data_IF_580324477893
#
_entry.id   IF_580324477893
#
_cell.length_a   1.000
_cell.length_b   1.000
_cell.length_c   1.000
_cell.angle_alpha   90.00
_cell.angle_beta   90.00
_cell.angle_gamma   90.00
#
_symmetry.space_group_name_H-M   'P 1'
#
loop_
_entity.id
_entity.type
_entity.pdbx_description
1 polymer ?
#
# COMPACT_ATOMS: atom_id res chain seq x y z
N UNK A 1 -6.47 -16.12 15.08
CA UNK A 1 -8.08 -15.95 15.73
C UNK A 1 -8.26 -14.39 14.86
N UNK A 2 -9.67 -14.75 14.57
CA UNK A 2 -10.32 -13.24 14.46
C UNK A 2 -9.71 -12.11 14.21
N UNK A 3 -9.67 -11.56 12.37
CA UNK A 3 -8.96 -10.64 12.06
C UNK A 3 -10.59 -9.84 12.08
N UNK A 4 -11.10 -8.27 12.14
CA UNK A 4 -11.88 -7.71 11.63
C UNK A 4 -11.96 -7.29 10.33
N UNK A 5 -13.21 -7.81 9.51
CA UNK A 5 -13.20 -7.21 7.69
C UNK A 5 -12.57 -5.87 8.02
N UNK A 6 -11.89 -5.68 6.26
CA UNK A 6 -11.81 -4.24 5.62
C UNK A 6 -13.18 -4.19 5.80
N UNK A 7 -13.46 -3.03 6.68
CA UNK A 7 -14.75 -2.41 6.61
C UNK A 7 -14.82 -1.52 6.24
N UNK A 8 -15.55 -1.13 5.10
CA UNK A 8 -15.95 0.44 4.52
C UNK A 8 -16.19 1.29 6.09
N UNK A 9 -16.03 2.70 5.80
CA UNK A 9 -15.97 3.43 6.80
C UNK A 9 -17.72 3.80 7.17
N UNK A 10 -17.72 2.98 8.37
CA UNK A 10 -19.06 3.17 8.91
C UNK A 10 -19.49 4.72 9.12
N UNK A 11 -20.19 5.17 7.96
CA UNK A 11 -21.10 6.19 8.24
C UNK A 11 -22.81 5.99 8.74
N UNK A 12 -22.63 7.35 9.98
CA UNK A 12 -23.86 6.74 11.27
C UNK A 12 -25.08 6.78 10.25
N UNK A 13 -25.60 5.64 10.56
CA UNK A 13 -27.16 5.50 10.20
C UNK A 13 -27.74 4.42 8.82
N UNK A 14 -28.01 3.49 8.99
CA UNK A 14 -28.20 2.40 8.45
C UNK A 14 -27.68 1.07 8.65
N UNK A 15 -28.27 0.04 9.85
CA UNK A 15 -27.21 -1.44 9.94
C UNK A 15 -28.24 -2.34 8.78
N UNK A 16 -27.89 -2.38 7.48
CA UNK A 16 -28.48 -3.63 6.94
C UNK A 16 -27.20 -4.61 6.83
N UNK A 17 -28.03 -5.81 7.70
CA UNK A 17 -26.61 -7.10 7.77
C UNK A 17 -26.65 -8.02 6.43
N UNK A 18 -25.82 -7.41 5.59
CA UNK A 18 -25.91 -7.92 3.73
C UNK A 18 -24.22 -9.16 3.97
N UNK A 19 -25.29 -10.55 3.96
CA UNK A 19 -24.52 -11.57 4.28
C UNK A 19 -23.16 -11.42 3.22
N UNK A 20 -21.91 -12.67 3.34
CA UNK A 20 -20.77 -11.87 2.43
C UNK A 20 -21.00 -12.34 0.90
N UNK A 21 -21.83 -13.01 0.63
CA UNK A 21 -22.05 -12.91 -0.43
C UNK A 21 -22.61 -12.04 -1.67
N UNK A 22 -23.42 -11.01 -1.05
CA UNK A 22 -24.17 -9.74 -1.54
C UNK A 22 -22.87 -8.29 -1.82
N UNK A 23 -22.24 -8.71 -0.49
CA UNK A 23 -21.27 -7.64 -0.84
C UNK A 23 -20.22 -8.25 -1.88
N UNK A 24 -19.90 -9.55 -2.14
CA UNK A 24 -19.07 -9.71 -3.26
C UNK A 24 -19.06 -9.33 -4.36
N UNK A 25 -21.19 -9.99 -4.57
CA UNK A 25 -21.57 -9.52 -5.95
C UNK A 25 -21.81 -8.19 -6.45
N UNK A 26 -21.50 -7.48 -5.33
CA UNK A 26 -21.97 -5.93 -5.34
C UNK A 26 -20.44 -4.80 -5.98
N UNK A 27 -19.54 -5.97 -5.22
CA UNK A 27 -17.96 -5.58 -5.74
C UNK A 27 -17.61 -5.69 -6.77
N UNK A 28 -18.06 -6.79 -7.53
CA UNK A 28 -18.17 -7.30 -8.95
C UNK A 28 -18.70 -6.93 -9.34
N UNK A 29 -19.99 -6.04 -9.37
CA UNK A 29 -20.51 -5.70 -10.34
C UNK A 29 -20.17 -3.95 -10.71
N UNK A 30 -19.65 -3.45 -9.38
CA UNK A 30 -19.04 -2.74 -9.28
C UNK A 30 -17.92 -2.02 -10.06
N UNK A 31 -16.70 -3.17 -10.01
CA UNK A 31 -15.90 -3.39 -10.25
C UNK A 31 -15.80 -3.39 -11.89
N UNK A 32 -16.90 -4.02 -12.47
CA UNK A 32 -17.26 -4.27 -14.00
C UNK A 32 -17.89 -2.81 -14.27
N UNK A 33 -18.52 -2.20 -14.08
CA UNK A 33 -19.64 -1.43 -14.09
C UNK A 33 -18.15 0.09 -14.30
N UNK A 34 -17.08 0.78 -13.77
CA UNK A 34 -16.05 1.32 -13.30
C UNK A 34 -15.36 0.52 -14.88
N UNK A 35 -15.13 -0.30 -15.12
CA UNK A 35 -14.05 -0.38 -16.12
C UNK A 35 -14.53 -0.49 -17.07
N UNK A 36 -16.14 -0.67 -17.83
CA UNK A 36 -16.92 -0.18 -18.91
C UNK A 36 -17.51 0.85 -19.11
N UNK A 37 -17.03 2.19 -18.01
CA UNK A 37 -17.53 3.30 -18.13
C UNK A 37 -16.36 4.11 -18.39
N UNK A 38 -17.25 5.39 -19.60
CA UNK A 38 -16.18 6.46 -20.19
C UNK A 38 -15.38 6.79 -19.08
N UNK A 39 -14.10 6.91 -19.47
CA UNK A 39 -13.44 7.63 -18.34
C UNK A 39 -13.61 9.14 -17.92
N UNK A 40 -13.96 9.50 -18.58
CA UNK A 40 -15.06 11.21 -18.32
C UNK A 40 -15.68 11.19 -17.01
N UNK A 41 -16.93 9.86 -17.25
CA UNK A 41 -18.24 9.45 -16.17
C UNK A 41 -17.27 9.24 -15.39
N UNK A 42 -16.36 8.04 -15.42
CA UNK A 42 -15.63 7.31 -13.92
C UNK A 42 -14.81 8.14 -13.31
N UNK A 43 -14.36 9.40 -13.80
CA UNK A 43 -13.72 10.36 -12.83
C UNK A 43 -14.82 11.01 -12.23
N UNK A 44 -15.76 11.79 -12.68
CA UNK A 44 -16.27 12.57 -12.28
C UNK A 44 -17.19 12.04 -11.13
N UNK A 45 -17.63 11.22 -11.32
CA UNK A 45 -18.28 9.89 -10.37
C UNK A 45 -17.21 10.00 -9.18
N UNK A 46 -15.92 9.32 -9.05
CA UNK A 46 -15.11 9.03 -8.04
C UNK A 46 -14.91 10.41 -7.06
N UNK A 47 -14.80 11.64 -8.05
CA UNK A 47 -14.66 13.32 -7.69
C UNK A 47 -15.56 13.40 -6.89
N UNK A 48 -17.15 12.98 -7.22
CA UNK A 48 -18.07 13.48 -6.61
C UNK A 48 -18.11 12.55 -5.25
N UNK A 49 -17.81 11.30 -5.38
CA UNK A 49 -17.47 10.21 -4.47
C UNK A 49 -16.75 11.24 -2.97
N UNK A 50 -15.60 11.30 -3.71
CA UNK A 50 -14.74 12.32 -2.31
C UNK A 50 -15.53 13.68 -2.13
N UNK A 51 -15.40 14.32 -2.76
CA UNK A 51 -16.64 15.33 -2.08
C UNK A 51 -17.73 15.02 -1.29
N UNK A 52 -18.87 14.17 -1.57
CA UNK A 52 -19.98 13.49 -0.27
C UNK A 52 -19.01 13.06 0.22
N UNK A 53 -17.92 12.11 0.37
CA UNK A 53 -17.77 11.78 1.56
C UNK A 53 -16.83 12.59 2.51
N UNK A 54 -16.31 14.27 2.02
CA UNK A 54 -15.59 14.91 2.31
C UNK A 54 -16.69 15.78 3.71
N UNK A 55 -17.73 15.37 3.22
CA UNK A 55 -18.97 16.79 3.80
C UNK A 55 -18.70 16.21 5.70
N UNK A 56 -18.87 17.44 6.07
CA UNK A 56 -18.90 17.28 7.57
C UNK A 56 -17.04 17.03 8.16
N UNK A 57 -16.19 17.62 7.23
CA UNK A 57 -14.87 17.31 7.44
C UNK A 57 -14.22 16.23 7.31
N UNK A 58 -14.87 15.04 6.64
CA UNK A 58 -14.42 13.91 5.80
C UNK A 58 -14.08 12.72 7.07
N UNK A 59 -13.39 12.10 7.04
CA UNK A 59 -13.32 10.62 7.76
C UNK A 59 -12.63 11.02 9.43
N UNK A 60 -13.08 10.99 10.25
CA UNK A 60 -11.88 11.27 11.73
C UNK A 60 -9.91 11.00 11.89
N UNK A 61 -10.58 9.37 11.33
CA UNK A 61 -9.16 8.61 11.46
C UNK A 61 -8.05 9.30 10.39
N UNK A 62 -8.84 9.67 8.65
CA UNK A 62 -7.61 10.05 7.97
C UNK A 62 -7.38 11.47 8.65
N UNK A 63 -7.91 12.47 8.82
CA UNK A 63 -8.03 13.62 9.23
C UNK A 63 -6.83 13.36 10.57
N UNK A 64 -6.89 12.48 11.55
CA UNK A 64 -6.12 12.49 12.47
C UNK A 64 -4.65 11.97 12.57
N UNK A 65 -5.00 11.26 11.03
CA UNK A 65 -3.17 10.55 10.45
C UNK A 65 -2.58 12.09 9.64
N UNK A 66 -3.49 12.44 8.69
CA UNK A 66 -3.11 13.69 8.01
C UNK A 66 -2.33 14.99 9.23
N UNK A 67 -2.71 14.95 10.15
CA UNK A 67 -2.23 15.65 11.24
C UNK A 67 -0.90 15.42 11.90
N UNK A 68 -0.01 13.94 12.01
CA UNK A 68 0.99 13.78 12.70
C UNK A 68 1.75 14.17 11.09
N UNK A 69 1.60 14.18 9.81
CA UNK A 69 1.95 14.24 8.57
C UNK A 69 2.56 15.76 8.65
N UNK A 70 1.54 16.12 8.75
CA UNK A 70 1.82 17.71 8.80
C UNK A 70 2.36 18.76 9.97
N UNK A 71 2.17 18.02 10.71
CA UNK A 71 2.77 18.53 12.64
C UNK A 71 1.78 19.50 12.93
N UNK A 72 0.26 19.38 12.43
CA UNK A 72 -0.90 20.38 13.43
C UNK A 72 -1.42 19.52 14.18
N UNK A 73 -2.48 20.19 15.03
CA UNK A 73 -3.57 19.32 15.58
C UNK A 73 -4.58 19.06 14.63
N UNK A 74 -5.37 17.67 14.64
CA UNK A 74 -6.65 17.35 13.69
C UNK A 74 -7.61 18.46 13.45
N UNK A 75 -7.80 19.64 14.17
CA UNK A 75 -8.69 20.57 14.24
C UNK A 75 -8.09 21.72 13.42
N UNK A 76 -6.68 21.68 13.33
CA UNK A 76 -5.64 22.29 12.07
C UNK A 76 -6.15 21.73 10.73
N UNK A 77 -6.12 20.73 10.62
CA UNK A 77 -5.93 20.21 9.63
C UNK A 77 -6.80 20.77 8.10
N UNK A 78 -6.58 21.02 7.25
CA UNK A 78 -7.63 21.69 6.51
C UNK A 78 -8.77 21.19 5.78
N UNK A 79 -9.70 21.09 5.24
CA UNK A 79 -10.59 20.06 4.68
C UNK A 79 -10.33 20.78 3.28
N UNK A 80 -9.74 21.21 2.44
CA UNK A 80 -8.65 20.86 1.05
C UNK A 80 -8.08 19.90 1.24
N UNK A 81 -6.80 19.66 2.16
CA UNK A 81 -6.38 18.60 2.45
C UNK A 81 -6.66 17.04 2.48
N UNK A 82 -7.99 17.09 3.31
CA UNK A 82 -8.71 15.73 3.46
C UNK A 82 -9.57 15.83 2.25
N UNK A 83 -9.96 16.51 1.37
CA UNK A 83 -11.16 16.45 0.00
C UNK A 83 -9.92 16.19 -1.10
N UNK A 84 -8.69 16.27 -0.89
CA UNK A 84 -7.83 16.08 -1.98
C UNK A 84 -7.45 14.42 -1.79
N UNK A 85 -7.48 14.21 -0.26
CA UNK A 85 -6.63 12.49 0.45
C UNK A 85 -7.53 11.82 -0.02
N UNK A 86 -9.16 12.36 -0.41
CA UNK A 86 -10.24 11.58 -0.53
C UNK A 86 -10.14 11.10 -1.73
N UNK A 87 -9.97 12.50 -2.48
CA UNK A 87 -9.82 12.18 -4.43
C UNK A 87 -8.96 11.49 -5.05
N UNK A 88 -7.87 11.62 -3.94
CA UNK A 88 -6.14 10.73 -4.44
C UNK A 88 -6.51 9.44 -4.27
N UNK A 89 -7.76 8.58 -3.07
CA UNK A 89 -8.12 7.29 -2.80
C UNK A 89 -8.75 7.34 -3.62
N UNK A 90 -9.84 7.86 -4.13
CA UNK A 90 -11.30 7.86 -5.01
C UNK A 90 -10.02 7.51 -6.47
N UNK A 91 -9.14 8.03 -6.64
CA UNK A 91 -8.34 7.79 -7.98
C UNK A 91 -8.01 6.87 -8.16
N UNK A 92 -7.14 5.94 -6.64
CA UNK A 92 -6.91 4.55 -6.70
C UNK A 92 -7.64 3.54 -7.26
N UNK A 93 -8.55 3.44 -6.53
CA UNK A 93 -9.66 2.42 -6.83
C UNK A 93 -10.12 2.97 -8.08
N UNK A 94 -10.10 3.83 -8.92
CA UNK A 94 -10.54 4.10 -10.61
C UNK A 94 -10.06 3.18 -11.56
N UNK A 95 -8.48 3.82 -10.92
CA UNK A 95 -7.59 2.88 -11.96
C UNK A 95 -7.55 1.93 -11.60
N UNK A 96 -7.29 1.28 -10.36
CA UNK A 96 -7.23 -0.57 -10.27
C UNK A 96 -8.73 -0.71 -11.04
N UNK A 97 -9.59 -0.70 -11.01
CA UNK A 97 -10.56 -0.98 -11.72
C UNK A 97 -10.70 -0.94 -13.31
N UNK A 98 -9.98 -0.14 -13.13
CA UNK A 98 -9.55 0.05 -15.61
C UNK A 98 -8.42 -0.89 -15.44
N UNK A 99 -7.31 -0.83 -14.76
CA UNK A 99 -5.94 -1.10 -15.32
C UNK A 99 -6.05 -2.77 -15.90
N UNK A 100 -6.59 -3.61 -15.47
CA UNK A 100 -6.21 -4.83 -15.88
C UNK A 100 -6.99 -4.92 -18.08
N UNK A 101 -7.43 -3.51 -18.30
CA UNK A 101 -7.73 -3.24 -19.75
C UNK A 101 -7.23 -2.26 -20.31
N UNK A 102 -6.22 -1.75 -19.64
CA UNK A 102 -5.26 -0.42 -20.25
C UNK A 102 -4.10 -1.05 -21.08
N UNK A 103 -3.65 -0.42 -21.87
CA UNK A 103 -2.74 -1.00 -22.48
C UNK A 103 -1.01 -0.89 -21.73
N UNK A 104 -1.02 -2.13 -21.10
CA UNK A 104 0.26 -2.30 -19.99
C UNK A 104 1.61 -1.39 -20.67
N UNK A 105 1.66 -1.99 -21.52
CA UNK A 105 3.02 -1.13 -22.48
C UNK A 105 2.75 0.51 -22.75
N UNK A 106 1.83 0.82 -22.86
CA UNK A 106 1.95 2.28 -22.54
C UNK A 106 1.19 2.70 -21.81
N UNK A 107 1.09 1.98 -20.20
CA UNK A 107 1.18 2.80 -18.77
C UNK A 107 2.45 2.78 -18.27
N UNK A 108 3.53 1.27 -19.06
CA UNK A 108 4.75 1.64 -18.41
C UNK A 108 5.29 2.50 -18.91
N UNK A 109 5.37 3.02 -20.15
CA UNK A 109 6.05 3.74 -20.82
C UNK A 109 5.82 5.04 -20.27
N UNK A 110 4.47 5.54 -19.67
CA UNK A 110 4.07 6.71 -19.20
C UNK A 110 4.82 7.08 -17.94
N UNK A 111 4.61 5.98 -17.25
CA UNK A 111 5.35 6.12 -15.56
C UNK A 111 6.60 6.34 -16.01
N UNK A 112 7.38 5.55 -16.71
CA UNK A 112 8.75 5.61 -17.10
C UNK A 112 9.62 7.52 -17.26
N UNK A 113 8.94 8.09 -17.28
CA UNK A 113 8.97 9.79 -17.87
C UNK A 113 9.54 9.95 -16.42
N UNK A 114 8.66 9.80 -15.36
CA UNK A 114 8.76 9.97 -14.24
C UNK A 114 9.56 9.18 -12.84
N UNK A 115 10.33 7.94 -13.50
CA UNK A 115 10.56 7.14 -12.63
C UNK A 115 12.23 7.74 -11.83
N UNK A 116 12.30 7.62 -10.23
CA UNK A 116 13.37 8.25 -9.92
C UNK A 116 14.18 7.03 -9.53
N UNK A 117 15.53 6.48 -9.43
CA UNK A 117 16.34 5.66 -9.10
C UNK A 117 16.51 4.46 -9.44
N UNK A 118 15.84 4.11 -10.57
CA UNK A 118 15.69 2.88 -11.01
C UNK A 118 16.99 1.94 -11.42
N UNK A 119 18.15 3.40 -11.53
CA UNK A 119 19.31 2.59 -12.07
C UNK A 119 19.38 1.50 -10.45
N UNK A 120 19.15 1.64 -8.98
CA UNK A 120 19.43 1.28 -8.21
C UNK A 120 19.02 -0.30 -8.31
N UNK A 121 17.89 -0.81 -8.88
CA UNK A 121 17.53 -2.07 -8.95
C UNK A 121 18.42 -2.51 -9.98
N UNK A 122 19.09 -1.76 -10.74
CA UNK A 122 19.74 -2.46 -12.14
C UNK A 122 20.72 -2.90 -11.63
N UNK A 123 21.72 -1.85 -10.76
CA UNK A 123 22.87 -2.23 -9.92
C UNK A 123 22.91 -3.81 -8.80
N UNK A 124 22.00 -3.55 -8.49
CA UNK A 124 21.61 -4.17 -7.45
C UNK A 124 21.46 -5.72 -8.18
N UNK A 125 20.68 -5.96 -9.20
CA UNK A 125 20.50 -6.85 -9.85
C UNK A 125 22.10 -7.63 -10.63
N UNK A 126 22.63 -6.25 -11.20
CA UNK A 126 24.07 -6.91 -11.97
C UNK A 126 25.06 -7.54 -11.02
N UNK A 127 24.96 -7.68 -9.66
CA UNK A 127 25.44 -7.60 -8.64
C UNK A 127 25.01 -9.07 -8.28
N UNK A 128 23.94 -9.87 -8.73
CA UNK A 128 23.42 -10.92 -8.04
C UNK A 128 22.64 -11.05 -7.05
N UNK A 129 22.12 -10.06 -6.61
CA UNK A 129 21.89 -9.59 -5.07
C UNK A 129 20.29 -10.21 -5.26
N UNK A 130 19.51 -9.68 -5.87
CA UNK A 130 18.14 -9.55 -5.39
C UNK A 130 17.97 -8.18 -4.88
N UNK A 131 15.98 -8.19 -5.44
CA UNK A 131 16.21 -6.33 -4.76
C UNK A 131 14.42 -6.75 -4.00
N UNK A 132 14.53 -6.11 -2.90
CA UNK A 132 13.24 -5.90 -2.09
C UNK A 132 13.21 -4.30 -2.15
N UNK A 133 11.78 -4.27 -2.79
CA UNK A 133 10.95 -2.54 -2.62
C UNK A 133 10.24 -3.04 -1.99
N UNK A 134 10.92 -1.90 -0.78
CA UNK A 134 9.28 -1.86 0.76
C UNK A 134 9.07 -0.43 0.20
N UNK A 135 7.99 0.31 0.25
CA UNK A 135 6.73 1.07 -0.17
C UNK A 135 5.96 1.66 0.67
N UNK A 136 5.50 2.68 1.01
CA UNK A 136 3.82 2.81 1.48
C UNK A 136 2.75 2.84 0.71
N UNK A 137 1.45 2.69 1.49
CA UNK A 137 0.36 2.88 0.92
C UNK A 137 0.17 4.06 0.27
N UNK A 138 0.88 4.54 -0.53
CA UNK A 138 1.30 6.00 -1.40
C UNK A 138 1.01 5.76 -2.81
N UNK A 139 -0.38 6.46 -3.28
CA UNK A 139 -0.71 7.03 -5.01
C UNK A 139 -0.93 5.37 -5.60
N UNK A 140 -0.47 5.05 -6.87
CA UNK A 140 -1.04 3.67 -6.92
C UNK A 140 0.29 2.80 -7.30
N UNK A 141 0.02 1.94 -6.34
CA UNK A 141 1.60 0.85 -6.13
C UNK A 141 1.20 -0.26 -7.49
N UNK A 142 -0.21 -0.33 -7.74
CA UNK A 142 -0.46 -1.54 -9.06
C UNK A 142 0.09 -0.99 -10.29
N UNK A 143 -0.19 0.40 -10.34
CA UNK A 143 0.51 1.37 -11.92
C UNK A 143 1.86 0.93 -11.50
N UNK A 144 2.52 1.35 -10.49
CA UNK A 144 4.23 0.89 -10.54
C UNK A 144 4.76 -0.41 -10.40
N UNK A 145 3.65 -1.20 -10.13
CA UNK A 145 3.91 -2.97 -10.64
C UNK A 145 3.79 -3.21 -11.91
N UNK A 146 2.98 -2.63 -12.60
CA UNK A 146 2.60 -2.68 -13.92
C UNK A 146 4.12 -2.04 -14.81
N UNK A 147 4.73 -0.77 -14.33
CA UNK A 147 6.03 -0.75 -15.07
C UNK A 147 6.72 -1.60 -14.75
N UNK A 148 7.22 -2.03 -13.43
CA UNK A 148 7.94 -3.00 -13.07
C UNK A 148 8.00 -4.25 -13.99
N UNK A 149 6.47 -4.67 -13.58
CA UNK A 149 6.79 -6.10 -14.82
C UNK A 149 7.24 -5.98 -16.58
N UNK A 150 6.65 -4.75 -16.80
CA UNK A 150 7.15 -4.78 -18.28
C UNK A 150 8.51 -3.84 -18.53
N UNK A 151 9.41 -3.49 -17.65
CA UNK A 151 10.97 -2.98 -17.35
C UNK A 151 11.70 -3.83 -16.95
N UNK A 152 11.72 -4.93 -16.08
CA UNK A 152 12.02 -6.00 -15.06
C UNK A 152 11.65 -7.65 -15.31
N UNK A 153 10.54 -7.58 -15.94
CA UNK A 153 9.70 -9.31 -16.00
C UNK A 153 9.17 -9.43 -14.08
N UNK A 154 8.49 -10.52 -14.13
CA UNK A 154 7.60 -10.73 -13.25
C UNK A 154 8.47 -11.02 -11.75
N UNK A 155 7.62 -9.79 -10.93
CA UNK A 155 8.07 -10.00 -9.06
C UNK A 155 7.37 -10.52 -8.34
N UNK A 156 7.65 -11.29 -6.90
CA UNK A 156 6.45 -11.42 -6.10
C UNK A 156 6.01 -10.27 -5.09
N UNK A 157 5.07 -10.43 -4.78
CA UNK A 157 4.32 -9.99 -3.27
C UNK A 157 3.92 -10.68 -2.45
N UNK A 158 2.72 -10.13 -1.57
CA UNK A 158 2.24 -10.74 -0.57
C UNK A 158 1.04 -9.60 -0.25
N UNK A 159 0.16 -10.96 0.03
CA UNK A 159 -1.33 -10.15 0.13
C UNK A 159 -1.85 -11.02 1.32
N UNK A 160 -2.64 -10.05 2.02
CA UNK A 160 -3.52 -10.35 3.49
C UNK A 160 -4.57 -11.34 2.47
N UNK A 161 -4.99 -12.66 3.25
CA UNK A 161 -6.13 -13.22 2.99
C UNK A 161 -7.44 -12.37 3.59
N UNK A 162 -8.18 -11.93 2.58
CA UNK A 162 -9.26 -11.10 2.86
C UNK A 162 -10.59 -12.29 3.20
N UNK A 163 -11.50 -11.71 3.77
CA UNK A 163 -12.51 -12.57 3.83
C UNK A 163 -13.69 -11.71 3.25
N UNK A 164 -14.61 -12.39 2.31
CA UNK A 164 -14.93 -13.82 1.90
C UNK A 164 -14.20 -13.99 1.06
N UNK A 165 -13.43 -15.21 1.02
CA UNK A 165 -12.80 -16.02 0.06
C UNK A 165 -12.55 -15.57 -1.44
N UNK A 166 -13.76 -15.38 -1.62
CA UNK A 166 -14.30 -14.87 -3.07
C UNK A 166 -13.23 -13.50 -3.61
N UNK A 167 -13.44 -12.51 -2.36
CA UNK A 167 -12.91 -11.17 -2.70
C UNK A 167 -12.26 -11.96 -3.06
N UNK A 168 -10.80 -12.32 -1.87
CA UNK A 168 -9.45 -12.50 -1.52
C UNK A 168 -8.76 -12.83 -3.64
N UNK A 169 -9.87 -14.08 -3.78
CA UNK A 169 -9.71 -14.62 -5.00
C UNK A 169 -9.73 -13.44 -5.62
N UNK A 170 -10.50 -12.61 -6.33
CA UNK A 170 -10.73 -11.46 -7.08
C UNK A 170 -9.14 -10.87 -6.87
N UNK A 171 -8.96 -10.16 -5.66
CA UNK A 171 -8.04 -9.14 -5.81
C UNK A 171 -6.38 -9.84 -6.24
N UNK A 172 -6.47 -11.60 -5.87
CA UNK A 172 -5.18 -12.66 -6.45
C UNK A 172 -5.42 -12.64 -8.51
N UNK A 173 -6.68 -12.50 -8.99
CA UNK A 173 -6.79 -13.04 -10.28
C UNK A 173 -6.26 -11.36 -10.89
N UNK A 174 -7.29 -10.52 -10.40
CA UNK A 174 -6.61 -9.07 -10.84
C UNK A 174 -5.29 -8.71 -10.93
N UNK A 175 -4.35 -9.09 -9.83
CA UNK A 175 -3.07 -8.52 -9.87
C UNK A 175 -1.78 -9.75 -10.74
N UNK A 176 -2.76 -10.76 -10.64
CA UNK A 176 -2.02 -11.91 -11.46
C UNK A 176 -2.37 -11.50 -13.25
N UNK A 177 -3.03 -11.13 -13.24
CA UNK A 177 -3.33 -10.07 -14.84
C UNK A 177 -2.21 -9.32 -14.81
N UNK A 178 -2.11 -8.32 -14.24
CA UNK A 178 -0.80 -7.25 -14.16
C UNK A 178 0.72 -8.16 -14.51
N UNK A 179 0.79 -9.30 -14.16
CA UNK A 179 2.00 -10.23 -14.27
C UNK A 179 2.45 -10.11 -13.12
N UNK A 180 1.72 -10.19 -11.42
CA UNK A 180 2.54 -10.08 -10.60
C UNK A 180 2.23 -11.54 -9.74
N UNK A 181 3.82 -11.78 -8.98
CA UNK A 181 3.21 -13.37 -8.43
C UNK A 181 2.71 -12.71 -7.20
N UNK A 182 1.73 -13.38 -6.41
CA UNK A 182 1.22 -12.71 -5.67
C UNK A 182 0.96 -13.96 -4.19
N UNK A 183 1.22 -14.38 -2.94
CA UNK A 183 1.61 -14.97 -2.24
C UNK A 183 0.49 -14.85 -1.04
N UNK A 184 -0.42 -15.59 -0.63
CA UNK A 184 -0.96 -15.48 0.52
C UNK A 184 -0.21 -15.07 1.62
N UNK A 185 -0.44 -14.12 2.68
CA UNK A 185 0.24 -14.10 3.78
C UNK A 185 -0.31 -15.24 5.02
N UNK A 186 -1.35 -15.71 4.84
CA UNK A 186 -2.04 -17.04 5.56
C UNK A 186 -2.77 -17.89 5.07
N UNK A 187 -2.30 -19.35 5.37
CA UNK A 187 -2.76 -20.81 4.33
C UNK A 187 -2.46 -20.71 2.81
N UNK A 188 -1.42 -20.45 2.69
CA UNK A 188 -0.46 -20.96 1.65
C UNK A 188 0.08 -21.96 1.83
N UNK A 189 0.83 -22.89 0.64
CA UNK A 189 1.09 -24.35 0.43
C UNK A 189 2.49 -24.19 1.33
N UNK A 190 3.34 -23.43 1.18
CA UNK A 190 4.56 -22.63 1.74
C UNK A 190 4.42 -21.53 2.64
N UNK A 191 5.15 -21.11 3.83
CA UNK A 191 5.39 -20.16 4.19
C UNK A 191 5.67 -18.83 3.18
N UNK A 192 5.08 -17.61 3.64
CA UNK A 192 5.45 -16.60 2.50
C UNK A 192 6.98 -16.26 2.36
N UNK A 193 7.44 -16.09 3.44
CA UNK A 193 8.87 -16.01 3.41
C UNK A 193 9.97 -16.76 2.70
N UNK A 194 10.14 -17.76 3.41
CA UNK A 194 10.86 -18.58 2.30
C UNK A 194 10.49 -18.44 0.75
N UNK A 195 9.59 -18.57 0.35
CA UNK A 195 9.16 -18.18 -1.45
C UNK A 195 9.87 -17.17 -1.52
N UNK A 196 9.89 -15.87 -0.75
CA UNK A 196 10.12 -14.66 -1.00
C UNK A 196 11.95 -14.76 -0.75
N UNK A 197 12.35 -15.66 0.13
CA UNK A 197 13.63 -15.33 -0.13
C UNK A 197 14.33 -16.10 -1.51
N UNK A 198 13.58 -17.10 -1.71
CA UNK A 198 14.32 -18.25 -2.54
C UNK A 198 14.09 -17.23 -4.13
N UNK A 199 13.04 -16.48 -3.94
CA UNK A 199 12.90 -15.56 -5.02
C UNK A 199 14.18 -14.33 -5.00
N UNK A 200 14.12 -13.71 -3.94
CA UNK A 200 15.35 -13.27 -3.88
C UNK A 200 16.80 -13.85 -4.53
N UNK A 201 17.01 -14.96 -3.87
CA UNK A 201 18.56 -15.55 -3.98
C UNK A 201 18.50 -16.29 -4.98
N UNK A 202 17.41 -16.32 -6.14
CA UNK A 202 16.87 -16.44 -7.77
C UNK A 202 17.73 -15.18 -8.22
N UNK A 203 17.87 -14.40 -7.19
CA UNK A 203 17.87 -12.70 -8.27
C UNK A 203 17.49 -12.11 -8.63
N UNK A 204 16.22 -11.92 -8.00
CA UNK A 204 14.75 -11.98 -8.14
C UNK A 204 14.43 -10.54 -7.82
N UNK A 205 12.94 -9.82 -8.05
CA UNK A 205 12.42 -8.80 -7.35
C UNK A 205 11.56 -9.45 -6.35
N UNK A 206 11.02 -8.55 -5.22
CA UNK A 206 9.90 -8.69 -4.14
C UNK A 206 9.30 -7.17 -3.73
N UNK A 207 8.52 -6.94 -3.86
CA UNK A 207 7.79 -5.88 -3.43
C UNK A 207 7.00 -5.98 -2.35
N UNK A 208 7.04 -5.51 -1.56
CA UNK A 208 6.25 -5.61 0.16
C UNK A 208 5.85 -4.03 0.29
N UNK A 209 4.53 -4.11 0.43
CA UNK A 209 3.40 -2.36 1.17
C UNK A 209 4.06 -3.15 2.81
N UNK A 210 4.83 -2.01 3.35
CA UNK A 210 5.29 -1.39 4.51
C UNK A 210 5.30 -0.76 5.57
N UNK A 211 3.88 0.07 5.55
CA UNK A 211 3.96 0.86 6.02
C UNK A 211 3.26 0.78 7.77
N UNK A 212 2.82 -0.38 7.11
CA UNK A 212 1.83 -0.67 8.75
C UNK A 212 1.44 -2.35 8.74
N UNK A 213 2.00 -2.52 10.39
CA UNK A 213 1.70 -3.66 10.78
C UNK A 213 1.03 -3.91 12.61
N UNK A 214 0.05 -3.19 12.68
CA UNK A 214 -0.39 -3.30 14.46
C UNK A 214 -0.43 -4.15 14.81
N UNK A 215 0.35 -5.19 14.95
CA UNK A 215 0.62 -6.75 15.23
C UNK A 215 1.21 -6.87 16.61
N UNK A 216 1.38 -8.26 17.00
CA UNK A 216 2.78 -8.01 17.90
C UNK A 216 3.68 -8.55 17.55
N UNK A 217 3.62 -8.81 16.33
CA UNK A 217 5.39 -8.75 15.20
C UNK A 217 5.58 -7.74 14.61
N UNK A 218 4.72 -7.25 14.45
CA UNK A 218 5.42 -5.77 13.96
C UNK A 218 6.44 -4.85 14.78
N UNK A 219 7.00 -4.07 14.06
CA UNK A 219 8.59 -3.53 14.52
C UNK A 219 8.33 -2.17 14.97
N UNK A 220 8.46 -1.81 16.18
CA UNK A 220 7.64 -0.66 17.01
C UNK A 220 8.99 0.49 16.39
N UNK A 221 8.51 1.45 15.40
CA UNK A 221 9.28 2.74 15.36
C UNK A 221 8.87 4.09 15.97
N UNK A 222 9.53 4.68 15.91
CA UNK A 222 9.11 6.23 15.48
C UNK A 222 8.78 6.63 13.92
N UNK A 223 7.31 7.65 13.72
CA UNK A 223 7.13 7.50 12.65
C UNK A 223 6.27 9.28 13.10
N UNK A 224 6.75 10.13 12.37
CA UNK A 224 6.26 11.41 12.79
C UNK A 224 6.29 11.95 13.90
N UNK A 225 7.32 11.38 14.71
CA UNK A 225 7.35 11.68 16.27
C UNK A 225 6.47 11.33 17.03
N UNK A 226 5.95 10.07 16.50
CA UNK A 226 5.12 9.40 17.57
C UNK A 226 5.20 7.33 16.83
N UNK A 227 5.23 6.77 17.88
CA UNK A 227 4.81 5.37 18.18
C UNK A 227 4.46 4.52 17.20
N UNK A 228 4.67 3.66 16.10
CA UNK A 228 3.84 3.04 15.15
C UNK A 228 4.61 1.82 15.38
N UNK A 229 3.80 0.38 14.63
CA UNK A 229 4.64 -0.50 14.30
C UNK A 229 4.30 -0.63 12.66
N UNK A 230 5.75 -1.20 12.20
CA UNK A 230 6.30 -1.50 10.84
C UNK A 230 6.03 -3.02 10.42
N UNK A 231 6.01 -3.91 9.12
CA UNK A 231 6.42 -4.94 9.10
C UNK A 231 7.87 -4.81 8.87
N UNK A 232 8.68 -6.04 9.72
CA UNK A 232 9.60 -6.01 9.86
C UNK A 232 10.61 -7.19 8.52
N UNK A 233 8.98 -7.80 7.74
CA UNK A 233 9.38 -8.62 6.84
C UNK A 233 10.53 -8.36 5.56
N UNK A 234 10.22 -6.53 5.37
CA UNK A 234 11.53 -6.31 4.35
C UNK A 234 12.93 -6.07 4.97
N UNK A 235 13.18 -5.53 6.06
CA UNK A 235 14.48 -6.01 6.77
C UNK A 235 15.20 -7.22 6.92
N UNK A 236 14.27 -8.10 7.86
CA UNK A 236 14.58 -9.57 7.57
C UNK A 236 15.29 -10.54 6.44
N UNK A 237 14.07 -9.94 5.30
CA UNK A 237 14.62 -10.90 4.00
C UNK A 237 16.07 -10.68 2.98
N UNK A 238 15.96 -8.81 3.47
CA UNK A 238 17.67 -8.63 3.18
C UNK A 238 18.35 -9.12 3.86
N UNK A 239 18.33 -9.14 5.47
CA UNK A 239 19.44 -9.30 5.94
C UNK A 239 19.63 -11.42 5.62
N UNK A 240 18.91 -11.84 5.63
CA UNK A 240 19.04 -12.73 5.26
C UNK A 240 19.76 -13.70 4.38
N UNK A 241 18.76 -13.46 2.78
CA UNK A 241 19.71 -12.95 2.02
C UNK A 241 20.54 -12.26 1.16
N UNK A 242 21.06 -11.15 1.65
CA UNK A 242 21.77 -10.27 1.50
C UNK A 242 21.64 -9.78 0.16
N UNK A 243 19.95 -9.22 -0.65
CA UNK A 243 19.28 -8.57 -1.48
C UNK A 243 19.16 -7.23 -0.96
N UNK A 244 19.46 -6.80 -1.93
CA UNK A 244 19.37 -4.48 -2.01
C UNK A 244 17.87 -4.49 -1.46
N UNK A 245 17.86 -3.71 -0.31
CA UNK A 245 16.47 -3.31 0.33
C UNK A 245 16.22 -1.22 -0.01
N UNK A 246 15.61 -1.34 -0.72
CA UNK A 246 15.50 0.18 -1.48
C UNK A 246 13.88 0.38 -0.89
N UNK A 247 13.96 1.40 -0.01
CA UNK A 247 12.77 2.29 0.13
C UNK A 247 11.70 2.94 -1.18
N UNK A 248 10.88 2.86 -1.27
CA UNK A 248 9.83 3.49 -2.52
C UNK A 248 8.91 4.38 -2.42
N UNK A 249 8.29 5.15 -2.96
CA UNK A 249 7.83 5.88 -3.19
C UNK A 249 7.04 6.22 -3.96
N UNK A 250 5.52 6.39 -4.27
CA UNK A 250 5.01 6.49 -5.00
C UNK A 250 3.52 7.57 -4.91
N UNK A 251 3.22 7.92 -5.72
CA UNK A 251 2.34 9.28 -5.92
C UNK A 251 1.90 9.78 -7.43
N UNK A 252 0.51 10.72 -7.34
CA UNK A 252 0.19 11.06 -8.19
C UNK A 252 0.35 12.35 -8.46
N UNK A 253 0.73 12.45 -9.65
CA UNK A 253 1.56 13.60 -10.28
C UNK A 253 0.42 14.02 -11.66
N UNK A 254 -0.37 15.41 -11.19
CA UNK A 254 -1.31 15.52 -12.02
C UNK A 254 -1.96 14.37 -12.66
N UNK A 255 -1.96 14.08 -13.64
CA UNK A 255 -2.79 12.96 -14.73
C UNK A 255 -2.22 11.88 -14.97
N UNK A 256 -0.77 11.94 -14.56
CA UNK A 256 0.18 10.52 -14.58
C UNK A 256 0.47 10.53 -12.86
N UNK A 257 1.88 9.58 -12.91
CA UNK A 257 2.14 8.67 -11.90
C UNK A 257 3.86 9.23 -11.71
N UNK A 258 4.04 9.71 -10.38
CA UNK A 258 5.56 9.74 -9.61
C UNK A 258 5.93 7.68 -8.91
N UNK A 259 6.94 7.99 -8.97
CA UNK A 259 7.81 6.57 -8.30
C UNK A 259 9.15 7.51 -7.94
N UNK A 260 9.28 7.08 -7.19
CA UNK A 260 11.34 7.48 -6.31
C UNK A 260 11.44 5.72 -5.49
N UNK A 261 12.43 5.77 -6.16
CA UNK A 261 13.52 4.81 -5.25
C UNK A 261 14.27 5.14 -5.01
N UNK A 262 14.74 4.93 -3.69
CA UNK A 262 16.13 5.34 -3.03
C UNK A 262 17.01 4.56 -3.08
N UNK A 263 18.26 4.69 -2.90
CA UNK A 263 19.46 4.07 -2.47
C UNK A 263 19.11 2.86 -1.15
N UNK A 264 19.67 1.97 -1.88
CA UNK A 264 19.58 0.75 -0.45
C UNK A 264 19.79 1.24 0.88
N UNK A 265 19.32 0.66 1.14
CA UNK A 265 19.55 1.00 3.06
C UNK A 265 20.81 -0.26 3.63
N UNK A 266 21.29 0.53 4.35
CA UNK A 266 22.79 -0.33 4.78
C UNK A 266 22.12 -1.38 6.01
N UNK A 267 22.19 -2.63 5.59
CA UNK A 267 21.83 -4.05 6.39
C UNK A 267 22.48 -4.40 7.55
N UNK A 268 24.05 -3.99 7.06
CA UNK A 268 25.48 -4.44 7.59
C UNK A 268 25.01 -4.68 9.06
N UNK A 269 24.23 -4.17 10.18
CA UNK A 269 24.30 -4.15 11.50
C UNK A 269 23.42 -5.58 11.51
N UNK A 270 22.55 -5.83 10.79
CA UNK A 270 21.79 -7.16 10.85
C UNK A 270 20.16 -6.62 11.80
N UNK A 271 20.48 -5.08 12.44
CA UNK A 271 19.58 -4.85 13.41
C UNK A 271 18.07 -4.87 12.93
N UNK A 272 17.11 -5.57 12.79
CA UNK A 272 15.54 -5.28 12.45
C UNK A 272 15.28 -3.99 12.66
N UNK A 273 15.51 -3.87 13.95
CA UNK A 273 14.76 -2.58 14.39
C UNK A 273 15.36 -1.17 13.90
N UNK A 274 16.78 -1.15 13.70
CA UNK A 274 16.88 -0.12 12.77
C UNK A 274 17.39 0.44 11.86
N UNK A 275 17.11 -0.94 10.99
CA UNK A 275 16.62 -0.88 9.41
C UNK A 275 15.26 -0.88 9.10
N UNK A 276 14.23 -1.31 10.21
CA UNK A 276 13.02 -0.90 9.44
C UNK A 276 13.08 0.68 10.39
N UNK A 277 13.44 1.23 11.40
CA UNK A 277 13.50 2.65 11.81
C UNK A 277 14.04 3.55 10.48
N UNK A 278 15.28 2.93 9.83
CA UNK A 278 15.75 3.54 8.74
C UNK A 278 14.69 3.44 7.54
N UNK A 279 14.12 2.34 6.95
CA UNK A 279 12.96 2.68 6.21
C UNK A 279 11.90 3.58 6.56
N UNK A 280 11.34 4.05 7.64
CA UNK A 280 10.15 4.76 7.91
C UNK A 280 10.76 6.46 8.05
N UNK A 281 12.13 6.29 8.02
CA UNK A 281 12.38 7.62 7.70
C UNK A 281 12.38 7.97 6.29
N UNK A 282 12.52 7.74 5.44
CA UNK A 282 12.48 7.53 4.19
C UNK A 282 10.38 7.36 3.39
N UNK A 283 10.32 6.63 4.27
CA UNK A 283 8.46 6.64 3.96
C UNK A 283 8.07 8.55 4.80
N UNK A 284 8.67 8.89 5.42
CA UNK A 284 8.26 9.73 6.37
C UNK A 284 8.32 11.01 5.24
N UNK A 285 9.40 11.09 4.57
CA UNK A 285 9.76 12.02 3.45
C UNK A 285 9.20 12.18 2.46
N UNK A 286 8.57 11.17 1.93
CA UNK A 286 7.73 10.66 0.76
C UNK A 286 6.69 11.08 1.02
N UNK A 287 5.73 10.65 2.17
CA UNK A 287 4.14 11.45 3.01
C UNK A 287 4.58 12.35 3.28
N UNK A 288 5.87 13.18 3.24
CA UNK A 288 5.21 14.67 4.23
C UNK A 288 5.82 15.66 2.31
N UNK A 289 6.07 14.91 1.36
CA UNK A 289 6.24 15.70 0.47
C UNK A 289 5.25 15.65 -0.41
N UNK A 290 4.54 14.20 -0.19
CA UNK A 290 2.81 13.96 -0.95
C UNK A 290 1.79 13.67 -0.04
N UNK A 291 1.30 14.15 0.79
CA UNK A 291 0.63 13.71 2.09
C UNK A 291 -1.10 13.62 1.86
N UNK A 292 -1.17 13.91 0.37
CA UNK A 292 -2.89 13.61 0.23
C UNK A 292 -2.76 12.13 -0.14
N UNK A 293 -1.72 11.88 -1.15
CA UNK A 293 -1.56 10.36 -1.65
C UNK A 293 -1.20 9.48 -0.81
N UNK A 294 -1.10 9.72 0.44
CA UNK A 294 -1.00 8.03 0.98
C UNK A 294 -2.43 7.53 1.95
N UNK A 295 -2.63 6.62 1.80
CA UNK A 295 -4.17 6.15 1.59
C UNK A 295 -4.01 5.28 2.93
N UNK A 296 -4.04 6.56 4.05
CA UNK A 296 -4.24 5.15 5.38
C UNK A 296 -5.28 6.50 6.23
N UNK A 297 -6.55 5.24 6.09
CA UNK A 297 -7.68 5.89 6.56
C UNK A 297 -7.89 5.05 7.98
N UNK A 298 -7.16 4.29 7.90
CA UNK A 298 -7.40 3.42 9.34
C UNK A 298 -6.53 3.75 10.47
N UNK A 299 -6.08 3.39 11.60
CA UNK A 299 -5.59 3.64 12.77
C UNK A 299 -3.93 3.12 12.25
N UNK A 300 -3.34 3.98 12.56
CA UNK A 300 -1.80 4.26 12.09
C UNK A 300 -0.98 3.81 14.02
N UNK A 301 -0.96 4.84 14.41
CA UNK A 301 -0.31 5.11 15.72
C UNK A 301 -0.91 3.92 16.80
N UNK A 302 -0.13 3.92 17.33
CA UNK A 302 -0.43 2.93 18.46
C UNK A 302 -1.27 3.80 19.73
N UNK A 303 -1.04 5.03 19.73
CA UNK A 303 -1.67 6.04 20.61
C UNK A 303 -3.62 6.27 19.90
N UNK A 304 -3.67 6.15 18.55
CA UNK A 304 -5.22 5.75 18.31
C UNK A 304 -5.87 4.40 18.56
N UNK A 305 -4.83 3.77 18.74
CA UNK A 305 -5.79 2.17 19.24
C UNK A 305 -6.61 2.31 20.48
N UNK A 306 -7.51 1.61 20.29
CA UNK A 306 -8.87 1.38 21.93
C UNK A 306 -8.32 0.51 22.71
N UNK A 307 -8.58 1.13 23.58
CA UNK A 307 -7.24 0.36 25.18
C UNK A 307 -7.61 -1.27 24.97
N UNK A 308 -8.65 -2.26 24.40
CA UNK A 308 -8.91 -3.67 24.60
C UNK A 308 -7.31 -3.92 23.39
N UNK A 309 -7.43 -2.99 22.35
CA UNK A 309 -6.54 -3.17 21.00
C UNK A 309 -5.12 -3.01 21.96
N UNK A 310 -4.95 -2.13 22.58
CA UNK A 310 -3.46 -1.86 23.01
C UNK A 310 -3.02 -3.44 24.36
N UNK A 311 -3.98 -3.62 25.01
CA UNK A 311 -4.00 -4.07 26.00
C UNK A 311 -3.58 -6.02 24.87
N UNK A 312 -4.24 -5.97 23.99
CA UNK A 312 -3.94 -6.94 23.36
C UNK A 312 -2.56 -7.03 22.50
N UNK A 313 -2.11 -6.10 22.46
CA UNK A 313 -0.51 -5.58 22.07
C UNK A 313 0.82 -6.29 23.03
N UNK A 314 0.14 -5.50 24.42
CA UNK A 314 1.26 -5.78 25.58
C UNK A 314 1.25 -7.43 26.18
N UNK A 315 0.25 -8.11 25.68
CA UNK A 315 0.07 -9.10 25.74
C UNK A 315 -0.84 -9.58 27.65
N UNK A 316 -1.43 -8.53 27.48
CA UNK A 316 -2.69 -8.25 28.76
C UNK A 316 -3.91 -9.30 28.09
#
# INVERSE_FOLDING_TARGET
MSTPSAGLPNVRGFRVPLGGQLSDLGYAAGWQLVRAMPEFAARNMFDAGALYAARGGGPAQLRKNLARVIGVPPAQVSDSLVRASLASYGRYWREAFRLPSMDHVAVAARVQERVEGHHHIETALAAGRGVVLALPHSGNWDIAGVWLTNTYGRFATVAERLKPESLYQRFVDYRESLGFEVLPLTGGARPPAEVLADRLRANGLVCLMSDRDLTRSGVQVEFFGEATRLPGGPARLACETGAALLPVHTWFENDGWGLRMHAPLDTSSGDIGAITQELARHFQSGIAEHPADWHMLQPQWLADLSAERRARLEGR
#
